data_IF_313237388677
#
_entry.id   IF_313237388677
#
_cell.length_a   1.000
_cell.length_b   1.000
_cell.length_c   1.000
_cell.angle_alpha   90.00
_cell.angle_beta   90.00
_cell.angle_gamma   90.00
#
_symmetry.space_group_name_H-M   'P 1'
#
loop_
_entity.id
_entity.type
_entity.pdbx_description
1 polymer ?
#
# COMPACT_ATOMS: atom_id res chain seq x y z
N UNK A 1 -11.01 6.32 -15.21
CA UNK A 1 -9.82 5.90 -14.81
C UNK A 1 -9.82 5.56 -13.28
N UNK A 2 -10.88 5.51 -12.39
CA UNK A 2 -10.71 4.71 -10.84
C UNK A 2 -10.34 2.95 -11.28
N UNK A 3 -11.20 2.47 -12.13
CA UNK A 3 -10.76 1.30 -13.31
C UNK A 3 -9.43 0.97 -13.13
N UNK A 4 -8.64 1.83 -13.57
CA UNK A 4 -7.15 1.46 -13.83
C UNK A 4 -6.32 1.44 -12.26
N UNK A 5 -7.05 1.86 -11.27
CA UNK A 5 -5.93 1.75 -10.08
C UNK A 5 -6.45 0.36 -9.58
N UNK A 6 -7.18 0.12 -9.47
CA UNK A 6 -8.12 -1.63 -8.87
C UNK A 6 -6.74 -2.43 -8.51
N UNK A 7 -6.45 -2.87 -10.60
CA UNK A 7 -5.63 -3.85 -10.73
C UNK A 7 -4.07 -3.63 -9.62
N UNK A 8 -3.46 -2.51 -9.66
CA UNK A 8 -2.85 -2.44 -9.10
C UNK A 8 -2.54 -1.95 -7.46
N UNK A 9 -4.04 -1.72 -7.17
CA UNK A 9 -4.13 -2.16 -5.49
C UNK A 9 -4.52 -3.60 -5.28
N UNK A 10 -5.16 -4.46 -5.90
CA UNK A 10 -5.38 -5.79 -5.70
C UNK A 10 -3.40 -6.21 -5.86
N UNK A 11 -2.88 -6.08 -6.52
CA UNK A 11 -1.68 -6.61 -6.81
C UNK A 11 -0.83 -6.22 -5.42
N UNK A 12 -0.79 -4.96 -5.23
CA UNK A 12 -0.30 -4.35 -3.75
C UNK A 12 -0.74 -5.35 -2.42
N UNK A 13 -2.01 -5.33 -2.73
CA UNK A 13 -2.49 -6.20 -1.64
C UNK A 13 -1.95 -7.43 -2.00
N UNK A 14 -1.90 -8.33 -2.92
CA UNK A 14 -1.49 -9.58 -2.82
C UNK A 14 -0.03 -9.83 -2.52
N UNK A 15 0.96 -9.08 -2.79
CA UNK A 15 2.38 -8.98 -2.49
C UNK A 15 2.35 -8.59 -1.37
N UNK A 16 1.86 -7.42 -0.10
CA UNK A 16 1.74 -7.43 1.02
C UNK A 16 1.61 -8.63 1.68
N UNK A 17 0.33 -9.09 1.38
CA UNK A 17 -0.25 -10.65 1.96
C UNK A 17 1.01 -11.77 1.95
N UNK A 18 1.74 -11.80 0.69
CA UNK A 18 2.89 -12.94 0.49
C UNK A 18 3.67 -12.64 1.45
N UNK A 19 4.09 -11.05 0.87
CA UNK A 19 5.46 -11.05 2.01
C UNK A 19 5.16 -11.53 3.54
N UNK A 20 3.75 -11.14 4.46
CA UNK A 20 3.68 -11.44 5.20
C UNK A 20 3.24 -13.21 5.52
N UNK A 21 2.84 -13.87 4.68
CA UNK A 21 3.22 -14.97 4.54
C UNK A 21 3.99 -16.05 5.21
N UNK A 22 5.75 -15.15 4.30
CA UNK A 22 7.14 -15.16 4.39
C UNK A 22 7.23 -14.44 5.76
N UNK A 23 7.33 -13.57 6.14
CA UNK A 23 7.61 -12.57 7.51
C UNK A 23 7.54 -13.46 8.81
N UNK A 24 6.11 -13.56 8.68
CA UNK A 24 5.09 -14.40 10.06
C UNK A 24 6.08 -15.43 10.71
N UNK A 25 6.21 -16.72 10.17
CA UNK A 25 7.30 -17.82 10.18
C UNK A 25 8.69 -17.57 10.30
N UNK A 26 9.50 -16.41 9.16
CA UNK A 26 10.46 -16.21 9.39
C UNK A 26 11.18 -14.72 9.52
N UNK A 27 11.90 -14.44 10.36
CA UNK A 27 12.37 -13.59 10.86
C UNK A 27 13.76 -13.09 9.89
N UNK A 28 13.68 -11.66 9.00
CA UNK A 28 14.60 -11.51 8.46
C UNK A 28 15.61 -11.42 8.89
N UNK A 29 16.86 -12.25 8.23
CA UNK A 29 18.19 -11.90 8.91
C UNK A 29 19.14 -10.58 8.20
N UNK A 30 20.10 -9.64 8.81
CA UNK A 30 20.04 -8.66 8.55
C UNK A 30 22.04 -8.72 9.01
N UNK A 31 22.95 -9.18 7.48
CA UNK A 31 22.58 -9.43 6.45
C UNK A 31 22.09 -10.38 6.00
N UNK A 32 21.16 -10.59 4.90
CA UNK A 32 20.60 -11.78 4.71
C UNK A 32 21.20 -13.15 4.59
N UNK A 33 20.95 -13.95 4.94
CA UNK A 33 21.41 -15.25 5.57
C UNK A 33 21.08 -16.27 4.26
N UNK A 34 20.04 -16.06 3.55
CA UNK A 34 19.47 -17.39 2.92
C UNK A 34 18.21 -16.82 1.55
N UNK A 35 17.79 -17.96 0.89
CA UNK A 35 17.10 -17.47 -0.34
C UNK A 35 15.60 -16.58 -0.26
N UNK A 36 15.58 -17.25 1.12
CA UNK A 36 14.17 -16.38 1.84
C UNK A 36 13.93 -15.02 2.17
N UNK A 37 15.42 -14.42 2.59
CA UNK A 37 15.59 -12.93 3.36
C UNK A 37 15.01 -12.61 1.39
N UNK A 38 15.66 -13.06 0.80
CA UNK A 38 15.86 -12.18 -0.75
C UNK A 38 14.06 -11.99 -1.39
N UNK A 39 13.62 -13.52 -0.99
CA UNK A 39 12.43 -13.36 -1.76
C UNK A 39 11.54 -12.54 -0.55
N UNK A 40 11.73 -12.39 0.47
CA UNK A 40 10.85 -11.46 1.28
C UNK A 40 11.26 -10.05 1.11
N UNK A 41 12.26 -9.50 0.90
CA UNK A 41 13.00 -8.12 0.33
C UNK A 41 12.34 -7.76 -1.21
N UNK A 42 12.40 -9.06 -2.16
CA UNK A 42 11.79 -8.77 -3.06
C UNK A 42 10.52 -8.51 -3.61
N UNK A 43 9.50 -9.18 -2.63
CA UNK A 43 8.18 -8.75 -2.88
C UNK A 43 7.56 -7.56 -1.75
N UNK A 44 8.19 -7.66 -1.18
CA UNK A 44 8.25 -5.79 -0.44
C UNK A 44 8.56 -5.01 -1.44
N UNK A 45 9.42 -5.22 -1.55
CA UNK A 45 9.77 -3.81 -2.78
C UNK A 45 8.51 -3.82 -3.73
N UNK A 46 8.50 -4.96 -4.70
CA UNK A 46 7.29 -5.18 -5.58
C UNK A 46 5.72 -4.63 -5.00
N UNK A 47 5.76 -4.86 -3.77
CA UNK A 47 4.45 -4.52 -3.09
C UNK A 47 4.15 -2.74 -2.92
N UNK A 48 5.42 -2.45 -2.50
CA UNK A 48 5.87 -0.89 -2.80
C UNK A 48 5.52 -0.17 -3.82
N UNK A 49 6.28 -0.73 -5.25
CA UNK A 49 6.27 0.30 -6.37
C UNK A 49 4.95 0.13 -6.80
N UNK A 50 4.31 -1.51 -6.63
CA UNK A 50 2.62 -1.16 -7.12
C UNK A 50 1.68 -0.19 -6.38
N UNK A 51 1.62 -0.30 -4.88
CA UNK A 51 1.02 0.72 -3.90
C UNK A 51 1.26 2.34 -4.60
N UNK A 52 2.96 2.28 -4.80
CA UNK A 52 2.86 3.69 -5.40
C UNK A 52 2.58 4.14 -6.45
N UNK A 53 2.21 2.91 -7.55
CA UNK A 53 1.39 3.10 -8.63
C UNK A 53 0.22 3.63 -8.81
N UNK A 54 -0.46 2.62 -7.70
CA UNK A 54 -1.67 2.39 -7.40
C UNK A 54 -2.24 3.75 -6.83
N UNK A 55 -1.64 4.36 -6.17
CA UNK A 55 -1.54 5.51 -5.70
C UNK A 55 -1.46 7.41 -6.42
N UNK A 56 -0.63 6.80 -7.29
CA UNK A 56 -0.56 7.76 -8.80
C UNK A 56 -1.30 7.73 -9.14
N UNK A 57 -2.35 6.73 -9.77
CA UNK A 57 -3.26 6.20 -10.80
C UNK A 57 -4.69 7.10 -10.19
N UNK A 58 -4.43 6.67 -8.66
CA UNK A 58 -5.58 7.89 -7.86
C UNK A 58 -5.43 9.01 -7.91
N UNK A 59 -3.81 9.61 -7.91
CA UNK A 59 -3.85 11.18 -7.84
C UNK A 59 -4.30 11.76 -9.19
N UNK A 60 -3.86 10.61 -10.26
CA UNK A 60 -4.42 11.15 -11.82
C UNK A 60 -5.91 11.66 -11.81
N UNK A 61 -6.48 10.41 -10.99
CA UNK A 61 -8.01 10.37 -11.34
C UNK A 61 -8.98 11.21 -10.27
N UNK A 62 -8.36 11.98 -9.28
CA UNK A 62 -8.55 13.20 -8.27
C UNK A 62 -9.25 14.36 -8.89
N UNK A 63 -10.18 15.01 -8.93
CA UNK A 63 -10.78 16.23 -9.23
C UNK A 63 -10.08 17.66 -8.24
N UNK A 64 -9.24 18.27 -8.61
CA UNK A 64 -8.76 19.22 -7.97
C UNK A 64 -7.39 19.17 -7.69
N UNK A 65 -6.37 20.01 -7.12
CA UNK A 65 -5.05 20.48 -6.87
C UNK A 65 -4.51 19.71 -5.44
N UNK A 66 -5.61 20.17 -4.42
CA UNK A 66 -5.28 19.89 -3.44
C UNK A 66 -5.18 18.05 -2.97
N UNK A 67 -6.63 17.63 -3.81
CA UNK A 67 -6.91 15.87 -3.14
C UNK A 67 -5.85 15.43 -4.58
N UNK A 68 -5.62 15.98 -5.70
CA UNK A 68 -4.32 15.76 -6.12
C UNK A 68 -2.81 15.05 -5.41
N UNK A 69 -2.31 16.06 -4.61
CA UNK A 69 -1.05 16.41 -4.04
C UNK A 69 -1.51 15.32 -2.76
N UNK A 70 -2.78 15.51 -1.77
CA UNK A 70 -2.93 14.52 -0.87
C UNK A 70 -2.71 12.82 -1.41
N UNK A 71 -3.05 12.55 -2.33
CA UNK A 71 -2.62 11.26 -2.99
C UNK A 71 -1.18 11.33 -3.34
N UNK A 72 -0.72 12.46 -4.22
CA UNK A 72 1.13 12.09 -4.97
C UNK A 72 1.64 11.72 -3.39
N UNK A 73 1.92 12.52 -2.40
CA UNK A 73 2.70 12.85 -1.13
C UNK A 73 2.50 10.91 -0.48
N UNK A 74 1.61 10.56 -0.54
CA UNK A 74 1.86 8.76 -0.03
C UNK A 74 2.52 8.06 -1.06
N UNK A 75 1.86 8.63 -2.44
CA UNK A 75 2.69 7.81 -3.33
C UNK A 75 4.09 7.66 -3.62
N UNK A 76 4.43 9.14 -3.64
CA UNK A 76 6.05 9.19 -3.44
C UNK A 76 6.97 8.45 -2.09
N UNK A 77 5.73 8.62 -1.46
CA UNK A 77 6.39 8.02 0.04
C UNK A 77 6.72 6.36 0.02
N UNK A 78 5.85 5.79 -0.68
CA UNK A 78 5.71 4.45 -1.22
C UNK A 78 7.10 4.54 -2.16
N UNK A 79 7.17 5.04 -2.98
CA UNK A 79 8.37 4.90 -4.16
C UNK A 79 9.61 5.01 -3.40
N UNK A 80 9.62 6.09 -2.26
CA UNK A 80 11.12 6.44 -1.70
C UNK A 80 11.45 4.63 -0.72
N UNK A 81 10.59 3.80 -0.18
CA UNK A 81 10.85 3.21 0.32
C UNK A 81 10.85 1.74 -0.45
N UNK A 82 9.96 1.88 -1.53
CA UNK A 82 10.30 0.64 -2.76
C UNK A 82 11.77 0.97 -3.20
N UNK A 83 12.23 2.38 -3.45
CA UNK A 83 13.70 2.49 -3.58
C UNK A 83 14.90 1.61 -2.68
N UNK A 84 14.51 2.23 -1.48
CA UNK A 84 15.28 1.78 -0.33
C UNK A 84 15.30 -0.05 -0.22
N UNK A 85 13.97 -0.22 0.03
CA UNK A 85 13.77 -1.89 -0.18
C UNK A 85 14.58 -2.59 -1.37
N UNK A 86 14.44 -2.00 -2.55
CA UNK A 86 15.10 -2.95 -3.81
C UNK A 86 16.96 -2.37 -3.93
N UNK A 87 16.78 -1.11 -3.16
CA UNK A 87 18.68 -1.30 -2.76
C UNK A 87 18.95 -2.29 -2.24
N UNK A 88 18.92 -2.78 -0.71
CA UNK A 88 18.72 -3.33 0.25
C UNK A 88 18.88 -5.11 -0.53
N UNK A 89 17.42 -5.54 -1.00
CA UNK A 89 17.87 -6.34 -1.89
C UNK A 89 18.65 -6.54 -2.80
N UNK A 90 18.84 -5.82 -3.48
CA UNK A 90 20.48 -5.54 -4.28
C UNK A 90 21.61 -5.76 -3.50
N UNK A 91 21.90 -4.97 -2.48
CA UNK A 91 23.00 -4.92 -1.60
C UNK A 91 23.29 -6.11 -0.30
N UNK A 92 21.81 -6.67 -0.05
CA UNK A 92 21.70 -7.86 0.84
C UNK A 92 21.68 -7.13 2.33
N UNK A 93 22.04 -6.17 2.83
CA UNK A 93 21.50 -5.23 4.00
C UNK A 93 21.26 -4.16 4.02
N UNK A 94 20.61 -3.45 4.77
CA UNK A 94 19.87 -2.06 4.74
C UNK A 94 21.31 -0.98 4.35
N UNK A 95 21.29 -0.25 3.43
CA UNK A 95 21.49 0.48 2.90
C UNK A 95 21.20 2.15 2.41
N UNK A 96 19.82 2.31 2.83
CA UNK A 96 19.39 3.41 2.76
C UNK A 96 18.13 3.60 3.68
N UNK A 97 18.37 3.32 4.99
CA UNK A 97 17.81 3.47 6.63
C UNK A 97 16.93 5.47 6.05
N UNK A 98 17.79 5.92 6.02
CA UNK A 98 17.15 7.32 6.09
C UNK A 98 16.51 7.37 5.47
N UNK A 99 16.45 6.86 4.23
CA UNK A 99 15.35 7.03 2.62
C UNK A 99 14.11 6.58 3.54
N UNK A 100 14.65 5.27 3.62
CA UNK A 100 13.37 4.41 4.20
C UNK A 100 12.33 5.16 4.98
N UNK A 101 13.18 5.64 6.38
CA UNK A 101 12.22 6.82 7.24
C UNK A 101 11.80 7.77 6.65
N UNK A 102 12.34 8.17 6.02
CA UNK A 102 11.70 9.23 5.07
C UNK A 102 10.78 9.08 3.96
N UNK A 103 10.52 8.11 3.45
CA UNK A 103 9.41 7.40 2.76
C UNK A 103 8.35 7.04 3.85
N UNK A 104 8.74 6.47 5.04
CA UNK A 104 7.15 5.94 5.89
C UNK A 104 6.92 7.62 6.41
N UNK A 105 7.59 8.01 6.70
CA UNK A 105 6.57 9.11 7.23
C UNK A 105 5.99 9.87 6.39
N UNK A 106 6.51 10.13 4.85
CA UNK A 106 5.42 10.73 3.83
C UNK A 106 4.31 9.48 3.78
N UNK A 107 4.58 8.66 3.70
CA UNK A 107 3.44 7.48 3.66
C UNK A 107 2.52 8.02 4.57
N UNK A 108 2.89 7.90 5.98
CA UNK A 108 2.15 8.09 6.98
C UNK A 108 1.12 9.30 7.17
N UNK A 109 2.07 10.86 6.73
CA UNK A 109 1.53 11.80 7.14
C UNK A 109 0.47 11.98 5.93
N UNK A 110 0.86 11.71 4.39
CA UNK A 110 -0.05 11.26 3.40
C UNK A 110 -1.88 10.94 3.99
N UNK A 111 -1.37 9.30 4.55
CA UNK A 111 -2.52 8.92 4.61
C UNK A 111 -3.26 9.18 5.90
N UNK A 112 -2.60 10.22 6.36
CA UNK A 112 -3.58 11.01 7.50
C UNK A 112 -4.00 12.03 7.11
N UNK A 113 -3.61 12.85 6.09
CA UNK A 113 -4.24 13.76 5.50
C UNK A 113 -5.30 13.42 4.55
N UNK A 114 -5.60 12.31 3.41
CA UNK A 114 -6.32 11.59 2.94
C UNK A 114 -7.25 11.13 3.76
N UNK A 115 -7.39 10.63 4.93
CA UNK A 115 -8.19 10.08 6.04
C UNK A 115 -9.23 11.08 6.65
N UNK A 116 -7.96 12.42 7.05
CA UNK A 116 -8.86 13.70 6.91
C UNK A 116 -9.78 14.23 5.87
N UNK A 117 -9.55 13.88 4.82
CA UNK A 117 -10.56 14.40 3.49
C UNK A 117 -11.31 13.34 3.62
N UNK A 118 -11.35 12.28 4.06
CA UNK A 118 -12.40 11.36 3.67
C UNK A 118 -13.26 11.37 4.89
N UNK A 119 -12.84 12.04 6.29
CA UNK A 119 -13.92 11.80 7.04
C UNK A 119 -14.88 13.71 6.76
N UNK A 120 -14.12 14.42 5.78
CA UNK A 120 -14.82 15.37 5.41
C UNK A 120 -15.61 15.31 4.43
N UNK A 121 -15.52 14.03 3.84
CA UNK A 121 -16.49 13.73 2.45
C UNK A 121 -15.67 14.46 1.65
N UNK A 122 -14.72 14.81 1.60
CA UNK A 122 -13.72 15.20 0.06
C UNK A 122 -13.13 14.47 -0.76
N UNK A 123 -12.76 12.55 -0.36
CA UNK A 123 -12.25 11.72 -1.20
C UNK A 123 -13.16 11.14 -1.97
N UNK A 124 -12.92 10.83 -2.66
CA UNK A 124 -13.27 9.39 -3.63
C UNK A 124 -12.11 8.69 -4.26
N UNK A 125 -12.12 7.22 -3.84
CA UNK A 125 -13.09 6.00 -3.21
C UNK A 125 -13.72 6.99 -1.89
N UNK A 126 -14.49 6.41 -0.95
CA UNK A 126 -14.62 7.11 0.27
C UNK A 126 -14.30 5.98 1.01
N UNK A 127 -13.99 6.09 1.93
CA UNK A 127 -13.41 5.22 2.75
C UNK A 127 -11.64 4.91 2.56
N UNK A 128 -10.92 5.20 1.68
CA UNK A 128 -9.71 4.90 1.42
C UNK A 128 -8.59 5.05 1.89
N UNK A 129 -8.75 6.87 1.98
CA UNK A 129 -7.99 7.35 3.21
C UNK A 129 -7.79 6.59 4.69
N UNK A 130 -9.14 6.47 5.07
CA UNK A 130 -9.33 5.86 7.04
C UNK A 130 -8.56 4.70 6.48
N UNK A 131 -9.20 3.56 5.53
CA UNK A 131 -8.46 2.13 5.59
C UNK A 131 -6.82 2.33 5.29
N UNK A 132 -6.32 3.32 4.59
CA UNK A 132 -4.96 3.32 4.07
C UNK A 132 -4.21 3.54 5.59
N UNK A 133 -4.58 4.47 6.48
CA UNK A 133 -4.70 5.18 7.70
C UNK A 133 -4.06 4.06 8.51
N UNK A 134 -5.83 3.08 8.59
CA UNK A 134 -5.88 2.38 9.95
C UNK A 134 -4.71 1.15 9.46
N UNK A 135 -4.70 0.65 8.44
CA UNK A 135 -3.71 -0.53 7.88
C UNK A 135 -2.64 0.09 8.34
N UNK A 136 -1.72 1.32 8.20
CA UNK A 136 -0.49 1.79 8.62
C UNK A 136 -0.47 1.77 9.96
N UNK A 137 -1.06 1.99 11.03
CA UNK A 137 -1.18 2.35 12.37
C UNK A 137 -1.00 1.01 12.80
N UNK A 138 -1.78 -0.06 12.13
CA UNK A 138 -2.20 -1.40 12.52
C UNK A 138 -0.69 -2.22 12.03
N UNK A 139 0.16 -1.82 11.01
CA UNK A 139 1.44 -1.91 10.56
C UNK A 139 2.81 -1.73 12.28
N UNK A 140 2.31 -0.27 12.23
CA UNK A 140 3.40 -0.05 12.81
C UNK A 140 2.87 -0.66 14.60
N UNK A 141 1.64 -0.48 15.25
CA UNK A 141 1.38 -1.25 15.94
C UNK A 141 1.33 -2.36 16.19
N UNK A 142 1.75 -3.56 15.50
CA UNK A 142 1.87 -4.67 15.15
C UNK A 142 3.50 -5.20 15.04
N UNK A 143 4.13 -4.52 14.45
CA UNK A 143 5.49 -4.85 14.19
C UNK A 143 5.74 -5.88 12.87
N UNK A 144 6.76 -5.87 13.01
CA UNK A 144 7.50 -6.69 11.71
C UNK A 144 6.44 -8.21 11.89
N UNK A 145 6.66 -8.79 10.53
CA UNK A 145 5.63 -9.85 10.36
C UNK A 145 4.20 -9.79 10.35
N UNK A 146 3.54 -9.39 11.56
CA UNK A 146 2.54 -9.51 11.62
C UNK A 146 1.68 -7.94 10.61
N UNK A 147 2.31 -6.95 11.32
CA UNK A 147 2.12 -5.39 10.85
C UNK A 147 2.00 -5.72 8.99
N UNK A 148 2.72 -6.69 8.30
CA UNK A 148 2.37 -6.29 6.92
C UNK A 148 1.09 -7.08 6.44
N UNK A 149 0.27 -7.74 7.58
CA UNK A 149 -0.78 -8.61 7.06
C UNK A 149 -1.54 -7.09 7.19
N UNK A 150 -1.57 -6.15 8.08
CA UNK A 150 -2.25 -4.59 8.16
C UNK A 150 -2.22 -4.26 6.76
N UNK A 151 -1.04 -3.86 6.04
CA UNK A 151 -1.18 -3.16 5.11
C UNK A 151 -1.69 -4.25 3.67
N UNK A 152 -1.62 -5.81 3.67
CA UNK A 152 -2.40 -6.27 2.87
C UNK A 152 -3.90 -6.23 3.03
N UNK A 153 -4.52 -6.30 4.22
CA UNK A 153 -5.83 -5.92 4.24
C UNK A 153 -6.37 -4.51 4.05
N UNK A 154 -5.37 -3.65 4.48
CA UNK A 154 -6.10 -2.03 3.89
C UNK A 154 -5.85 -2.03 2.38
N UNK A 155 -5.29 -2.64 1.63
CA UNK A 155 -4.86 -3.10 -0.06
C UNK A 155 -6.06 -3.15 -1.06
N UNK A 156 -6.25 -4.55 -0.14
CA UNK A 156 -7.63 -5.00 -0.77
C UNK A 156 -8.73 -4.22 -0.10
N UNK A 157 -8.77 -3.69 1.26
CA UNK A 157 -10.00 -2.61 1.52
C UNK A 157 -10.48 -1.26 0.09
N UNK A 158 -9.25 -0.88 -0.03
CA UNK A 158 -9.19 0.05 -1.35
C UNK A 158 -8.98 -0.18 -2.77
N UNK A 159 -8.58 -1.73 -2.97
CA UNK A 159 -9.40 -2.12 -3.98
C UNK A 159 -10.96 -2.87 -4.30
N UNK A 160 -11.36 -3.38 -3.01
CA UNK A 160 -12.44 -3.29 -3.04
C UNK A 160 -14.01 -2.13 -3.06
N UNK A 161 -13.32 -1.35 -2.18
CA UNK A 161 -13.51 0.27 -2.48
C UNK A 161 -13.92 0.85 -3.96
N UNK A 162 -12.82 0.57 -5.11
CA UNK A 162 -12.90 0.76 -6.34
C UNK A 162 -14.11 -0.14 -7.35
N UNK A 163 -14.55 -1.06 -6.56
CA UNK A 163 -15.02 -1.91 -7.26
C UNK A 163 -16.41 -0.88 -8.50
N UNK A 164 -16.71 -1.36 -9.40
CA UNK A 164 -18.05 -0.49 -9.99
C UNK A 164 -19.03 -0.81 -9.54
N UNK A 165 -20.40 -0.04 -9.56
CA UNK A 165 -21.06 -0.37 -8.78
C UNK A 165 -22.46 -1.45 -9.29
N UNK A 166 -21.64 -1.47 -10.70
CA UNK A 166 -22.84 -2.44 -11.31
C UNK A 166 -22.24 -4.17 -11.33
N UNK A 167 -21.55 -4.87 -10.13
CA UNK A 167 -21.24 -5.76 -9.76
C UNK A 167 -22.20 -6.43 -9.23
N UNK A 168 -23.11 -5.67 -8.25
CA UNK A 168 -24.02 -5.89 -7.29
C UNK A 168 -25.44 -6.37 -7.39
N UNK A 169 -25.97 -6.26 -8.41
CA UNK A 169 -27.35 -7.33 -8.97
C UNK A 169 -27.36 -7.49 -10.18
N UNK A 170 -27.62 -8.90 -10.47
CA UNK A 170 -28.33 -9.66 -11.79
C UNK A 170 -28.53 -10.79 -10.78
N UNK A 171 -30.00 -10.91 -9.89
CA UNK A 171 -30.59 -11.85 -9.55
C UNK A 171 -31.85 -11.51 -10.76
N UNK A 172 -32.05 -13.28 -11.83
CA UNK A 172 -33.24 -12.84 -12.04
C UNK A 172 -34.34 -12.81 -11.84
N UNK A 173 -35.48 -11.93 -11.72
CA UNK A 173 -36.36 -12.11 -11.14
C UNK A 173 -37.36 -13.27 -12.05
N UNK A 174 -37.42 -14.46 -11.38
CA UNK A 174 -38.63 -15.76 -11.33
C UNK A 174 -39.46 -15.01 -12.25
N UNK A 175 -40.07 -15.39 -13.12
CA UNK A 175 -41.49 -15.46 -12.99
C UNK A 175 -42.17 -16.64 -13.62
#
# INVERSE_FOLDING_TARGET
MQLTARPAALVAGTLFAATAAIDVPHVQAQPFAGPLDYALEALFAAALWSAALALWLLSRAATGRGRRVAWRVPAAGCGLVAVAATATLVAAHDVLGPVFMLGLLLVLAGYLVLAVLDLRRRLTPRFAGLCLAAGTVGMVALGDGVGTVAWAAAWFGVAALLQPASARVSEPAAA
#
